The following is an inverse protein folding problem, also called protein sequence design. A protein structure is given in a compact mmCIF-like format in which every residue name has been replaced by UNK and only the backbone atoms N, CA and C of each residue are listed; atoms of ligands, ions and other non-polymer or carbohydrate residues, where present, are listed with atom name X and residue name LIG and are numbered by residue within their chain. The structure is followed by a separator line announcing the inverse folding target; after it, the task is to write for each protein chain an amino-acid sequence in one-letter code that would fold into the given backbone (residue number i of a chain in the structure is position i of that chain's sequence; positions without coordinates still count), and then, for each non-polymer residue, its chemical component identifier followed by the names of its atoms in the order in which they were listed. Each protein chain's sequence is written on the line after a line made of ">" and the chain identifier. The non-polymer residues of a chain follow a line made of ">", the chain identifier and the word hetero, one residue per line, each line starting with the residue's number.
data_IF_706776666724
#
_entry.id   IF_706776666724
#
_cell.length_a   1.000
_cell.length_b   1.000
_cell.length_c   1.000
_cell.angle_alpha   90.00
_cell.angle_beta   90.00
_cell.angle_gamma   90.00
#
_symmetry.space_group_name_H-M   'P 1'
#
loop_
_entity.id
_entity.type
_entity.pdbx_description
1 polymer ?
#
# COMPACT_ATOMS: atom_id res chain seq x y z
N UNK A 1 -53.03 39.09 24.61
CA UNK A 1 -51.72 38.33 24.59
C UNK A 1 -50.46 39.41 23.61
N UNK A 2 -49.46 39.62 24.48
CA UNK A 2 -48.75 41.12 24.53
C UNK A 2 -47.91 40.86 23.37
N UNK A 3 -47.96 41.60 22.60
CA UNK A 3 -47.01 41.85 21.62
C UNK A 3 -45.71 41.83 21.75
N UNK A 4 -45.66 42.57 22.29
CA UNK A 4 -44.02 42.96 22.96
C UNK A 4 -43.20 42.02 22.85
N UNK A 5 -43.99 41.01 23.64
CA UNK A 5 -43.08 39.45 23.78
C UNK A 5 -42.81 38.73 23.10
N UNK A 6 -43.76 38.62 21.90
CA UNK A 6 -43.69 37.93 20.87
C UNK A 6 -42.84 38.49 19.37
N UNK A 7 -42.65 39.90 19.76
CA UNK A 7 -41.73 40.90 19.06
C UNK A 7 -39.84 39.93 19.90
N UNK A 8 -40.22 40.14 21.47
CA UNK A 8 -38.65 40.17 21.26
C UNK A 8 -38.18 38.53 21.37
N UNK A 9 -39.41 37.61 21.75
CA UNK A 9 -39.27 36.07 21.28
C UNK A 9 -38.21 36.06 19.56
N UNK A 10 -38.97 36.56 19.19
CA UNK A 10 -38.56 36.55 17.20
C UNK A 10 -37.60 37.15 16.95
N UNK A 11 -37.01 38.09 18.29
CA UNK A 11 -35.68 39.27 18.11
C UNK A 11 -34.68 38.02 18.55
N UNK A 12 -35.07 37.36 19.59
CA UNK A 12 -34.01 36.54 20.28
C UNK A 12 -33.48 34.97 19.22
N UNK A 13 -34.91 34.69 18.80
CA UNK A 13 -34.85 33.44 17.91
C UNK A 13 -33.83 34.08 16.72
N UNK A 14 -34.05 35.06 15.79
CA UNK A 14 -33.33 35.40 14.52
C UNK A 14 -31.94 35.69 15.16
N UNK A 15 -31.62 36.23 16.13
CA UNK A 15 -30.40 35.98 17.08
C UNK A 15 -29.64 35.18 17.22
N UNK A 16 -29.99 33.79 18.06
CA UNK A 16 -29.49 33.04 17.40
C UNK A 16 -29.16 32.04 16.23
N UNK A 17 -30.10 32.39 15.32
CA UNK A 17 -29.96 32.20 13.99
C UNK A 17 -28.51 32.30 13.55
N UNK A 18 -28.78 33.72 13.30
CA UNK A 18 -27.59 34.27 13.00
C UNK A 18 -26.06 34.22 13.37
N UNK A 19 -26.20 33.83 14.95
CA UNK A 19 -24.84 33.67 15.24
C UNK A 19 -24.42 32.17 14.84
N UNK A 20 -24.86 31.12 15.01
CA UNK A 20 -24.74 30.17 14.18
C UNK A 20 -24.78 29.65 12.99
N UNK A 21 -24.82 30.56 12.02
CA UNK A 21 -24.41 31.20 10.61
C UNK A 21 -23.13 31.98 10.23
N UNK A 22 -22.90 32.68 11.52
CA UNK A 22 -21.35 33.06 11.75
C UNK A 22 -20.16 32.28 11.88
N UNK A 23 -21.05 31.28 12.78
CA UNK A 23 -19.60 30.17 12.96
C UNK A 23 -19.70 28.93 12.43
N UNK A 24 -20.81 28.64 11.63
CA UNK A 24 -20.65 28.11 10.40
C UNK A 24 -19.92 28.46 9.61
N UNK A 25 -20.07 29.72 9.07
CA UNK A 25 -19.02 30.68 7.95
C UNK A 25 -17.81 30.77 8.48
N UNK A 26 -17.62 30.78 9.80
CA UNK A 26 -15.96 31.18 10.59
C UNK A 26 -15.44 30.01 10.01
N UNK A 27 -15.87 28.91 10.67
CA UNK A 27 -14.85 27.24 10.48
C UNK A 27 -15.30 27.38 9.07
N UNK A 28 -16.10 27.39 8.31
CA UNK A 28 -15.43 26.61 7.01
C UNK A 28 -14.35 27.76 6.28
N UNK A 29 -14.85 28.89 6.69
CA UNK A 29 -13.65 29.97 5.74
C UNK A 29 -12.00 29.28 6.67
N UNK A 30 -11.91 28.77 7.80
CA UNK A 30 -11.06 28.47 8.39
C UNK A 30 -10.37 27.46 7.52
N UNK A 31 -11.53 26.32 7.31
CA UNK A 31 -11.05 24.88 6.51
C UNK A 31 -10.83 25.35 5.06
N UNK A 32 -10.97 26.54 4.40
CA UNK A 32 -10.90 26.32 3.33
C UNK A 32 -9.54 27.30 3.37
N UNK A 33 -8.88 28.25 4.20
CA UNK A 33 -7.56 28.61 4.19
C UNK A 33 -6.24 27.97 4.66
N UNK A 34 -6.80 26.58 5.71
CA UNK A 34 -6.15 25.40 5.85
C UNK A 34 -5.72 24.84 4.88
N UNK A 35 -6.94 24.37 3.99
CA UNK A 35 -6.60 23.85 2.75
C UNK A 35 -6.18 24.17 1.69
N UNK A 36 -6.06 25.64 1.54
CA UNK A 36 -5.20 26.30 0.35
C UNK A 36 -3.53 26.77 0.43
N UNK A 37 -3.07 26.65 2.45
CA UNK A 37 -1.94 26.87 2.85
C UNK A 37 -1.51 25.20 2.73
N UNK A 38 -1.94 24.23 3.06
CA UNK A 38 -1.44 22.85 2.71
C UNK A 38 -1.39 22.71 1.32
N UNK A 39 -2.18 22.58 0.55
CA UNK A 39 -2.55 22.70 -0.91
C UNK A 39 -1.20 23.02 -1.27
N UNK A 40 -0.43 24.73 -0.97
CA UNK A 40 0.74 25.28 -1.75
C UNK A 40 1.92 24.41 -0.63
N UNK A 41 1.65 24.06 0.37
CA UNK A 41 2.86 22.92 1.10
C UNK A 41 2.95 21.36 0.21
N UNK A 42 1.66 20.85 -0.12
CA UNK A 42 1.94 19.74 -0.60
C UNK A 42 1.98 19.83 -1.79
N UNK A 43 2.61 20.82 -2.66
CA UNK A 43 2.99 21.17 -4.00
C UNK A 43 4.51 21.18 -3.84
N UNK A 44 5.20 20.40 -2.78
CA UNK A 44 6.70 20.23 -2.69
C UNK A 44 6.51 18.32 -2.23
N UNK A 45 8.01 18.32 -2.07
CA UNK A 45 8.07 17.29 -1.85
C UNK A 45 7.78 15.65 -2.87
N UNK A 46 8.09 14.70 -2.11
CA UNK A 46 7.82 13.24 -3.12
C UNK A 46 5.93 13.21 -3.59
N UNK A 47 4.63 14.23 -3.06
CA UNK A 47 3.52 14.00 -3.29
C UNK A 47 3.35 14.98 -4.33
N UNK A 48 3.54 16.21 -4.53
CA UNK A 48 3.80 17.29 -5.00
C UNK A 48 4.42 16.58 -6.76
N UNK A 49 5.71 15.99 -6.04
CA UNK A 49 6.28 15.60 -7.28
C UNK A 49 6.00 15.05 -8.28
N UNK A 50 5.40 13.82 -7.74
CA UNK A 50 4.73 12.78 -8.45
C UNK A 50 3.17 13.14 -8.84
N UNK A 51 2.50 14.72 -8.50
CA UNK A 51 1.44 14.87 -8.97
C UNK A 51 0.01 14.09 -8.27
N UNK A 52 0.76 13.88 -6.78
CA UNK A 52 -0.22 13.22 -5.85
C UNK A 52 -1.38 13.90 -4.98
N UNK A 53 -1.28 14.94 -4.81
CA UNK A 53 -1.88 16.28 -4.15
C UNK A 53 -3.29 16.08 -3.46
N UNK A 54 -3.86 15.81 -5.12
CA UNK A 54 -5.51 15.89 -5.35
C UNK A 54 -5.72 14.11 -4.46
N UNK A 55 -5.50 13.21 -4.58
CA UNK A 55 -5.33 11.72 -4.17
C UNK A 55 -5.23 11.92 -2.35
N UNK A 56 -3.98 12.46 -2.50
CA UNK A 56 -3.07 12.72 -1.11
C UNK A 56 -4.17 13.40 0.11
N UNK A 57 -4.81 14.43 -0.28
CA UNK A 57 -5.58 15.30 0.53
C UNK A 57 -6.83 14.54 0.45
N UNK A 58 -7.98 13.96 -0.52
CA UNK A 58 -9.10 13.45 -0.75
C UNK A 58 -9.15 12.42 -0.15
N UNK A 59 -8.11 11.06 -0.24
CA UNK A 59 -8.41 10.33 0.59
C UNK A 59 -7.52 9.72 2.07
N UNK A 60 -7.20 10.49 2.52
CA UNK A 60 -6.33 10.26 3.36
C UNK A 60 -7.15 11.26 4.60
N UNK A 61 -7.43 11.34 6.02
CA UNK A 61 -7.58 12.28 6.77
C UNK A 61 -6.17 13.01 7.17
N UNK A 62 -6.57 14.13 7.84
CA UNK A 62 -4.88 14.48 8.53
C UNK A 62 -4.91 14.02 9.50
N UNK A 63 -5.22 13.32 11.02
CA UNK A 63 -4.63 12.04 11.63
C UNK A 63 -3.82 11.34 10.73
N UNK A 64 -4.40 10.80 9.31
CA UNK A 64 -3.67 9.81 8.92
C UNK A 64 -2.34 10.37 8.22
N UNK A 65 -2.39 11.37 7.27
CA UNK A 65 -1.33 12.34 7.12
C UNK A 65 -0.05 12.60 8.02
N UNK A 66 -0.51 12.89 9.27
CA UNK A 66 0.24 13.21 10.12
C UNK A 66 0.87 11.43 10.56
N UNK A 67 0.46 10.60 10.98
CA UNK A 67 0.94 9.45 11.17
C UNK A 67 1.67 8.71 9.95
N UNK A 68 1.34 9.06 8.53
CA UNK A 68 2.28 8.54 7.50
C UNK A 68 3.52 9.55 7.81
N UNK A 69 3.32 10.84 7.74
CA UNK A 69 4.73 11.43 8.05
C UNK A 69 5.67 11.45 8.75
N UNK A 70 5.02 10.89 9.63
CA UNK A 70 6.34 10.71 11.20
C UNK A 70 6.76 9.01 10.73
N UNK A 71 5.82 8.36 10.36
CA UNK A 71 5.87 6.71 10.29
C UNK A 71 6.97 6.71 8.67
N UNK A 72 6.92 7.27 7.77
CA UNK A 72 7.61 7.75 6.99
C UNK A 72 8.84 8.33 6.84
N UNK A 73 10.30 7.82 7.52
CA UNK A 73 11.53 8.95 7.47
C UNK A 73 12.39 7.83 6.81
N UNK A 74 12.47 7.68 4.99
CA UNK A 74 13.39 7.37 4.74
C UNK A 74 15.25 7.87 4.95
N UNK A 75 15.69 6.93 5.31
CA UNK A 75 17.27 7.62 5.65
C UNK A 75 17.84 8.74 3.99
N UNK A 76 17.94 9.70 4.66
CA UNK A 76 18.81 10.56 3.91
C UNK A 76 18.12 11.64 3.16
N UNK A 77 16.85 11.70 2.87
CA UNK A 77 15.96 12.61 2.73
C UNK A 77 15.27 13.86 3.65
N UNK A 78 15.94 13.95 4.52
CA UNK A 78 15.42 14.93 6.11
C UNK A 78 14.23 14.72 6.59
N UNK A 79 13.59 15.55 7.37
CA UNK A 79 12.23 15.50 7.83
C UNK A 79 11.13 16.14 6.65
N UNK A 80 10.46 15.00 7.05
CA UNK A 80 8.83 15.69 6.16
C UNK A 80 9.01 15.28 4.58
N UNK A 81 10.06 14.71 4.18
CA UNK A 81 9.87 14.44 2.69
C UNK A 81 8.85 14.74 1.75
N UNK A 82 7.61 14.22 2.39
CA UNK A 82 6.41 13.74 1.17
C UNK A 82 6.31 15.15 0.74
N UNK A 83 6.21 16.20 1.66
CA UNK A 83 5.55 17.29 1.91
C UNK A 83 6.39 18.91 1.47
N UNK A 84 7.06 18.67 1.75
CA UNK A 84 8.06 19.54 1.91
C UNK A 84 9.30 20.28 1.29
N UNK A 85 10.68 18.99 1.38
CA UNK A 85 11.91 19.16 0.61
C UNK A 85 11.30 19.51 -1.74
N UNK A 86 12.22 20.45 -1.53
CA UNK A 86 11.79 20.50 -3.14
C UNK A 86 12.95 19.49 -4.30
N UNK A 87 12.31 18.44 -4.93
CA UNK A 87 12.88 17.01 -5.70
C UNK A 87 12.91 17.90 -6.58
N UNK A 88 14.04 18.10 -7.13
CA UNK A 88 14.80 18.91 -8.28
C UNK A 88 14.64 17.62 -9.53
N UNK A 89 14.95 16.10 -9.21
CA UNK A 89 14.87 15.33 -10.02
C UNK A 89 14.67 13.54 -9.52
N UNK A 90 14.12 12.63 -9.69
CA UNK A 90 14.23 11.66 -9.44
C UNK A 90 14.30 10.52 -10.61
N UNK A 91 14.55 9.46 -10.38
CA UNK A 91 14.65 8.33 -11.15
C UNK A 91 13.59 6.98 -10.98
N UNK A 92 12.49 7.31 -9.56
CA UNK A 92 12.07 6.59 -9.65
C UNK A 92 10.38 6.43 -10.22
N UNK A 93 9.60 5.71 -10.58
CA UNK A 93 8.43 5.64 -10.79
C UNK A 93 7.53 6.03 -10.15
N UNK A 94 6.09 6.65 -10.51
CA UNK A 94 5.03 6.84 -9.30
C UNK A 94 4.71 5.19 -8.98
N UNK A 95 4.84 4.17 -9.51
CA UNK A 95 4.30 3.24 -8.74
C UNK A 95 5.48 2.34 -7.58
N UNK A 96 6.84 2.91 -8.14
CA UNK A 96 7.60 2.40 -7.35
C UNK A 96 7.90 3.34 -5.99
N UNK A 97 7.83 4.84 -5.94
CA UNK A 97 7.29 5.31 -5.41
C UNK A 97 6.63 5.04 -4.20
N UNK A 98 5.02 4.27 -4.62
CA UNK A 98 3.85 4.14 -4.00
C UNK A 98 3.90 2.75 -3.31
N UNK A 99 5.01 1.88 -3.86
CA UNK A 99 5.20 0.45 -3.59
C UNK A 99 6.01 1.01 -2.18
N UNK A 100 7.36 1.55 -1.99
CA UNK A 100 8.05 1.70 -1.30
C UNK A 100 7.25 2.19 -0.20
N UNK A 101 6.63 3.53 -0.09
CA UNK A 101 5.79 4.06 0.87
C UNK A 101 5.01 3.06 1.50
N UNK A 102 4.05 2.15 0.90
CA UNK A 102 3.33 1.14 1.66
C UNK A 102 3.77 0.04 2.21
N UNK A 103 5.37 -0.38 2.07
CA UNK A 103 6.28 -1.20 2.82
C UNK A 103 6.31 -0.55 4.20
N UNK A 104 6.29 0.64 4.43
CA UNK A 104 6.33 1.08 5.77
C UNK A 104 5.23 0.81 6.66
N UNK A 105 4.01 0.42 5.98
CA UNK A 105 2.61 0.44 6.69
C UNK A 105 2.31 -0.81 6.66
N UNK A 106 3.04 -2.44 6.71
CA UNK A 106 2.91 -3.61 6.84
C UNK A 106 1.97 -4.02 8.43
N UNK A 107 2.06 -3.30 9.48
CA UNK A 107 1.20 -3.61 10.63
C UNK A 107 0.21 -3.15 10.67
N UNK A 108 -0.63 -4.45 11.46
CA UNK A 108 -1.85 -4.13 11.84
C UNK A 108 -2.69 -2.91 12.27
N UNK A 109 -1.60 -2.36 13.14
CA UNK A 109 -2.38 -0.89 13.46
C UNK A 109 -2.49 0.38 11.83
N UNK A 110 -1.52 0.02 11.20
CA UNK A 110 -1.34 0.91 9.51
C UNK A 110 -2.18 0.04 8.29
N UNK A 111 -2.65 -0.93 8.89
CA UNK A 111 -3.37 -1.17 7.54
C UNK A 111 -4.46 -0.73 6.23
N UNK A 112 -5.20 0.05 7.21
CA UNK A 112 -6.04 0.72 6.23
C UNK A 112 -5.44 1.58 5.29
N UNK A 113 -4.31 2.61 6.15
CA UNK A 113 -3.08 3.34 5.40
C UNK A 113 -2.39 2.54 4.25
N UNK A 114 -1.69 1.16 4.55
CA UNK A 114 -1.62 0.60 2.99
C UNK A 114 -1.85 -0.01 2.29
N UNK A 115 -3.44 -0.18 2.97
CA UNK A 115 -4.53 -0.45 1.29
C UNK A 115 -4.97 0.83 0.75
N UNK A 116 -4.84 1.90 1.38
CA UNK A 116 -5.27 3.14 0.34
C UNK A 116 -3.83 3.20 -0.29
N UNK A 117 -2.70 2.88 0.20
CA UNK A 117 -1.25 3.56 -0.84
C UNK A 117 -1.49 2.45 -1.57
N UNK A 118 -1.85 1.23 -1.75
CA UNK A 118 -1.48 -0.08 -2.72
C UNK A 118 -2.67 0.17 -3.30
N UNK A 119 -3.86 0.52 -3.18
CA UNK A 119 -5.00 1.01 -4.75
C UNK A 119 -4.70 2.19 -5.18
N UNK A 120 -3.95 2.90 -4.75
CA UNK A 120 -3.75 3.96 -5.81
C UNK A 120 -2.21 3.66 -6.32
N UNK A 121 -0.88 3.13 -6.12
CA UNK A 121 -0.07 1.99 -6.60
C UNK A 121 -0.59 1.15 -7.81
N UNK A 122 -1.60 0.76 -7.61
CA UNK A 122 -2.37 0.11 -8.57
C UNK A 122 -2.55 0.44 -10.00
N UNK A 123 -3.38 1.66 -9.78
CA UNK A 123 -3.67 2.89 -10.69
C UNK A 123 -2.54 3.04 -11.73
N UNK A 124 -1.43 2.20 -11.46
CA UNK A 124 0.17 3.05 -12.41
C UNK A 124 0.37 1.61 -13.20
N UNK A 125 -0.21 -0.05 -12.33
CA UNK A 125 0.76 -1.28 -13.08
C UNK A 125 0.59 -0.85 -14.25
N UNK A 126 -0.39 -0.53 -14.90
CA UNK A 126 -0.13 -0.80 -16.94
C UNK A 126 0.30 0.49 -17.05
N UNK A 127 0.83 1.64 -16.77
CA UNK A 127 1.39 2.59 -17.22
C UNK A 127 2.95 2.40 -16.88
N UNK A 128 3.60 1.73 -16.61
CA UNK A 128 5.00 1.16 -16.02
C UNK A 128 5.40 0.37 -16.99
N UNK A 129 6.55 0.01 -17.64
CA UNK A 129 7.04 -0.55 -18.28
C UNK A 129 8.53 -1.33 -18.01
N UNK A 130 8.95 -1.05 -16.74
CA UNK A 130 9.43 -0.98 -15.78
C UNK A 130 9.11 -2.70 -14.88
N UNK A 131 10.16 -3.37 -15.37
CA UNK A 131 9.62 -5.20 -14.65
C UNK A 131 10.14 -5.24 -13.41
N UNK A 132 10.90 -4.31 -12.86
CA UNK A 132 11.61 -4.41 -11.31
C UNK A 132 10.52 -4.15 -10.34
N UNK A 133 9.60 -2.54 -10.85
CA UNK A 133 8.87 -1.65 -10.34
C UNK A 133 7.85 -2.37 -9.67
N UNK A 134 7.09 -3.32 -10.70
CA UNK A 134 5.87 -4.00 -10.85
C UNK A 134 6.13 -4.97 -9.80
N UNK A 135 7.52 -5.82 -9.91
CA UNK A 135 7.80 -7.24 -9.13
C UNK A 135 7.89 -6.57 -7.70
N UNK A 136 8.33 -5.37 -7.35
CA UNK A 136 8.46 -4.96 -6.02
C UNK A 136 7.11 -4.36 -5.39
N UNK A 137 6.62 -3.83 -6.89
CA UNK A 137 5.08 -3.65 -6.07
C UNK A 137 3.88 -5.05 -5.71
N UNK A 138 3.71 -6.11 -6.62
CA UNK A 138 3.42 -7.07 -5.94
C UNK A 138 4.40 -7.82 -4.50
N UNK A 139 5.22 -7.39 -4.82
CA UNK A 139 6.26 -8.31 -3.30
C UNK A 139 5.52 -7.46 -2.04
N UNK A 140 5.47 -5.78 -2.12
CA UNK A 140 4.81 -5.21 -1.45
C UNK A 140 3.38 -5.65 -0.98
N UNK A 141 2.39 -5.91 -1.69
CA UNK A 141 1.28 -5.83 -1.82
C UNK A 141 1.20 -7.50 -1.17
N UNK A 142 1.70 -8.07 -1.71
CA UNK A 142 1.96 -9.79 -0.73
C UNK A 142 2.07 -9.72 0.58
N UNK A 143 3.25 -8.50 1.17
CA UNK A 143 3.63 -9.01 2.45
C UNK A 143 2.48 -7.60 3.20
N UNK A 144 2.35 -6.69 3.06
CA UNK A 144 1.10 -5.95 3.54
C UNK A 144 -0.24 -7.47 3.55
N UNK A 145 -0.93 -7.57 2.47
CA UNK A 145 -2.35 -8.45 2.66
C UNK A 145 -1.58 -10.06 3.41
N UNK A 146 -0.89 -10.22 3.16
CA UNK A 146 -0.48 -11.72 4.16
C UNK A 146 -0.34 -11.36 5.45
N UNK A 147 -0.11 -10.33 5.93
CA UNK A 147 0.54 -9.85 7.52
C UNK A 147 -0.54 -9.39 7.95
N UNK A 148 -1.85 -9.15 6.96
CA UNK A 148 -3.27 -8.69 7.80
C UNK A 148 -4.11 -9.58 7.61
N UNK A 149 -3.78 -11.14 7.30
CA UNK A 149 -4.97 -12.22 6.84
C UNK A 149 -5.58 -12.67 7.84
N UNK A 150 -5.28 -12.34 9.31
CA UNK A 150 -6.27 -12.68 10.64
C UNK A 150 -7.23 -11.48 10.52
N UNK A 151 -7.02 -10.11 9.79
CA UNK A 151 -7.90 -8.66 10.15
C UNK A 151 -8.60 -8.96 9.52
N UNK A 152 -8.70 -8.88 8.02
CA UNK A 152 -9.40 -8.50 6.71
C UNK A 152 -9.56 -9.90 6.27
N UNK A 153 -10.91 -10.70 5.96
CA UNK A 153 -11.28 -11.81 5.65
C UNK A 153 -10.64 -12.18 3.89
N UNK A 154 -10.50 -10.73 3.44
CA UNK A 154 -10.12 -10.86 2.14
C UNK A 154 -8.79 -11.14 1.62
N UNK A 155 -8.13 -10.55 2.65
CA UNK A 155 -6.35 -9.82 2.93
C UNK A 155 -5.55 -11.58 2.07
N UNK A 156 -6.15 -12.63 3.48
CA UNK A 156 -5.50 -13.65 2.28
C UNK A 156 -5.60 -14.21 0.33
N UNK A 157 -6.75 -13.76 0.29
CA UNK A 157 -7.01 -13.73 -1.27
C UNK A 157 -6.32 -12.81 -1.88
N UNK A 158 -6.10 -11.74 -1.50
CA UNK A 158 -5.72 -10.49 -2.01
C UNK A 158 -4.09 -11.03 -1.62
N UNK A 159 -3.63 -11.58 -0.78
CA UNK A 159 -2.04 -11.83 -1.12
C UNK A 159 -2.16 -12.92 -2.23
N UNK A 160 -2.96 -13.87 -2.15
CA UNK A 160 -2.84 -15.61 -2.71
C UNK A 160 -3.03 -14.92 -4.39
N UNK A 161 -3.23 -13.95 -5.15
CA UNK A 161 -3.53 -12.93 -5.83
C UNK A 161 -2.40 -12.30 -6.54
N UNK A 162 -1.85 -11.57 -5.71
CA UNK A 162 -0.86 -11.07 -5.61
C UNK A 162 0.62 -11.55 -5.64
N UNK A 163 0.42 -13.41 -4.89
CA UNK A 163 1.77 -13.92 -5.14
C UNK A 163 1.89 -14.26 -6.93
N UNK A 164 0.52 -14.50 -7.16
CA UNK A 164 0.15 -15.12 -8.28
C UNK A 164 0.38 -13.92 -10.36
N UNK A 165 0.66 -12.50 -9.34
CA UNK A 165 0.94 -11.67 -10.09
C UNK A 165 2.65 -11.73 -10.57
N UNK A 166 2.88 -11.89 -9.51
CA UNK A 166 4.41 -11.60 -9.13
C UNK A 166 4.97 -12.85 -9.86
N UNK A 167 4.39 -13.63 -9.91
CA UNK A 167 4.72 -15.18 -10.36
C UNK A 167 4.41 -14.85 -12.24
N UNK A 168 3.00 -14.62 -12.80
CA UNK A 168 3.43 -14.57 -13.90
C UNK A 168 4.67 -13.34 -15.10
N UNK A 169 5.09 -12.76 -13.92
CA UNK A 169 6.67 -11.94 -14.32
C UNK A 169 7.78 -12.42 -14.45
N UNK A 170 7.97 -13.60 -13.72
CA UNK A 170 8.84 -13.98 -12.43
C UNK A 170 9.97 -14.09 -13.76
N UNK A 171 10.06 -14.42 -14.92
CA UNK A 171 10.64 -14.82 -16.45
C UNK A 171 11.56 -13.77 -16.25
N UNK A 172 10.74 -12.24 -16.25
CA UNK A 172 11.35 -11.25 -16.76
C UNK A 172 11.51 -10.21 -16.06
N UNK A 173 11.48 -10.75 -14.78
CA UNK A 173 12.16 -10.26 -13.48
C UNK A 173 13.17 -10.85 -13.54
N UNK A 174 13.87 -11.90 -13.38
CA UNK A 174 14.94 -13.06 -13.08
C UNK A 174 15.73 -12.19 -14.46
N UNK A 175 14.94 -12.30 -15.74
CA UNK A 175 16.17 -11.27 -16.80
C UNK A 175 16.82 -10.03 -16.24
N UNK A 176 15.90 -9.26 -16.05
CA UNK A 176 16.29 -7.87 -15.06
C UNK A 176 17.14 -8.02 -14.11
N UNK A 177 16.52 -9.01 -13.38
CA UNK A 177 17.78 -8.85 -12.07
C UNK A 177 19.23 -9.63 -12.55
N UNK A 178 19.54 -10.15 -13.24
CA UNK A 178 20.69 -10.68 -13.91
C UNK A 178 21.42 -9.70 -14.56
N UNK A 179 20.56 -8.86 -15.32
CA UNK A 179 21.07 -7.19 -15.89
C UNK A 179 22.19 -6.26 -14.80
N UNK A 180 21.25 -6.15 -13.38
CA UNK A 180 21.65 -5.18 -12.50
C UNK A 180 22.24 -6.29 -11.44
N UNK A 181 22.32 -6.87 -11.38
CA UNK A 181 23.05 -7.58 -9.82
C UNK A 181 24.20 -8.42 -10.60
N UNK A 182 25.40 -8.26 -10.33
CA UNK A 182 26.37 -9.46 -10.89
C UNK A 182 26.50 -10.43 -10.05
N UNK A 183 25.30 -10.68 -9.29
CA UNK A 183 25.10 -12.29 -8.27
C UNK A 183 24.03 -12.93 -8.78
N UNK A 184 24.10 -13.76 -7.88
CA UNK A 184 22.45 -14.81 -7.83
C UNK A 184 20.68 -14.23 -7.83
N UNK A 185 20.25 -14.28 -8.56
CA UNK A 185 18.60 -13.64 -8.23
C UNK A 185 18.73 -13.98 -6.84
N UNK A 186 17.48 -12.55 -6.21
CA UNK A 186 17.23 -12.78 -4.47
C UNK A 186 16.13 -13.93 -4.48
N UNK A 187 15.83 -14.09 -3.46
CA UNK A 187 14.64 -15.13 -3.11
C UNK A 187 13.22 -14.05 -3.62
N UNK A 188 12.62 -15.04 -4.26
CA UNK A 188 11.20 -14.84 -4.51
C UNK A 188 10.41 -14.50 -4.22
N UNK A 189 9.59 -13.53 -3.13
CA UNK A 189 8.45 -13.02 -2.36
C UNK A 189 7.06 -14.24 -2.33
N UNK A 190 6.81 -13.65 -3.80
CA UNK A 190 5.56 -14.42 -4.30
C UNK A 190 5.88 -16.22 -4.60
N UNK A 191 6.86 -16.58 -4.94
CA UNK A 191 6.57 -18.31 -5.22
C UNK A 191 6.48 -19.04 -3.50
N UNK A 192 8.27 -18.14 -2.58
CA UNK A 192 7.95 -18.82 -1.46
C UNK A 192 6.53 -18.66 -0.83
N UNK A 193 5.87 -17.13 -0.31
CA UNK A 193 4.60 -17.11 0.50
C UNK A 193 3.75 -17.63 -0.20
N UNK A 194 3.79 -18.26 -1.84
CA UNK A 194 2.65 -18.71 -2.25
C UNK A 194 2.79 -20.71 -1.84
N UNK A 195 4.14 -20.39 -1.73
CA UNK A 195 4.10 -22.52 -1.21
C UNK A 195 3.82 -22.52 0.13
N UNK A 196 4.38 -21.45 1.10
CA UNK A 196 3.74 -21.74 2.27
C UNK A 196 2.39 -21.44 2.54
N UNK A 197 1.56 -20.82 1.75
CA UNK A 197 -0.03 -20.77 1.99
C UNK A 197 -0.40 -22.14 1.19
N UNK A 198 -0.11 -22.70 0.79
CA UNK A 198 -0.35 -24.33 -0.04
C UNK A 198 -0.05 -25.58 0.78
N UNK A 199 0.87 -25.33 1.63
CA UNK A 199 1.37 -26.23 2.37
C UNK A 199 0.53 -26.28 3.49
N UNK A 200 -0.02 -25.04 3.69
CA UNK A 200 -1.00 -24.84 5.13
C UNK A 200 -1.83 -25.63 4.69
N UNK A 201 -2.52 -24.95 3.52
CA UNK A 201 -3.69 -25.69 2.53
C UNK A 201 -3.90 -27.14 2.54
N UNK A 202 -2.70 -27.98 2.50
CA UNK A 202 -2.09 -29.29 2.42
C UNK A 202 -2.60 -29.33 1.20
N UNK A 203 -2.16 -28.43 -0.08
CA UNK A 203 -2.51 -28.70 -1.24
C UNK A 203 -0.56 -29.05 -1.60
N UNK A 204 -0.19 -30.26 -1.28
CA UNK A 204 1.12 -30.62 -1.42
C UNK A 204 2.07 -31.01 -3.04
N UNK A 205 0.46 -30.97 -3.61
CA UNK A 205 0.59 -31.00 -5.64
C UNK A 205 1.32 -29.43 -5.83
N UNK A 206 0.03 -28.17 -5.47
CA UNK A 206 1.03 -26.87 -6.01
C UNK A 206 1.96 -26.46 -4.96
N UNK A 207 2.48 -26.99 -3.75
CA UNK A 207 3.77 -26.64 -3.45
C UNK A 207 4.93 -27.36 -4.46
N UNK A 208 5.36 -28.30 -4.32
CA UNK A 208 5.81 -29.47 -5.38
C UNK A 208 5.98 -28.63 -7.20
N UNK A 209 4.89 -28.20 -7.28
CA UNK A 209 4.82 -27.01 -8.50
C UNK A 209 5.59 -25.83 -8.10
N UNK A 210 5.30 -25.07 -7.55
CA UNK A 210 5.53 -23.85 -7.39
C UNK A 210 7.04 -23.84 -7.22
N UNK A 211 7.39 -24.72 -6.46
CA UNK A 211 8.76 -24.46 -5.83
C UNK A 211 9.89 -25.64 -6.76
N UNK A 212 9.12 -26.26 -8.08
CA UNK A 212 10.35 -26.72 -8.94
C UNK A 212 10.37 -25.37 -10.25
N UNK A 213 9.14 -24.48 -10.70
CA UNK A 213 9.07 -23.51 -11.15
C UNK A 213 10.14 -22.43 -10.53
N UNK A 214 10.25 -22.24 -9.40
CA UNK A 214 11.17 -21.43 -8.91
C UNK A 214 12.48 -21.64 -8.95
N UNK A 215 12.74 -22.90 -8.62
CA UNK A 215 14.22 -24.17 -8.83
C UNK A 215 14.63 -23.51 -10.27
N UNK A 216 13.70 -23.55 -11.49
CA UNK A 216 14.07 -23.93 -12.65
C UNK A 216 14.20 -22.35 -13.13
N UNK A 217 13.54 -21.17 -12.57
CA UNK A 217 14.17 -19.79 -12.88
C UNK A 217 15.28 -19.48 -12.41
N UNK A 218 15.98 -19.82 -11.41
CA UNK A 218 17.27 -19.74 -11.15
C UNK A 218 16.69 -18.71 -9.51
N UNK A 219 16.01 -19.04 -8.89
CA UNK A 219 15.45 -17.31 -7.92
C UNK A 219 15.98 -18.36 -6.48
N UNK A 220 16.87 -17.62 -6.07
CA UNK A 220 17.20 -18.58 -4.76
C UNK A 220 16.04 -18.67 -3.72
N UNK A 221 16.64 -19.80 -2.93
CA UNK A 221 15.42 -20.46 -1.51
C UNK A 221 15.94 -21.78 -1.47
N UNK A 222 15.01 -22.18 -0.34
CA UNK A 222 15.67 -23.84 -0.32
C UNK A 222 14.36 -24.58 -0.95
N UNK A 223 14.21 -24.86 -2.55
CA UNK A 223 13.16 -25.32 -2.95
C UNK A 223 12.95 -26.76 -3.16
N UNK A 224 14.52 -27.44 -3.47
CA UNK A 224 14.69 -28.70 -3.25
C UNK A 224 14.19 -29.41 -1.40
N UNK A 225 14.80 -28.88 -0.81
CA UNK A 225 13.86 -29.14 0.89
C UNK A 225 12.54 -29.10 0.76
N UNK A 226 11.82 -27.72 0.45
CA UNK A 226 10.48 -27.85 0.13
C UNK A 226 9.85 -28.87 -0.57
N UNK A 227 10.57 -29.07 -2.39
CA UNK A 227 9.46 -30.42 -2.52
C UNK A 227 9.92 -31.53 -2.16
N UNK A 228 10.94 -32.06 -1.29
CA UNK A 228 10.91 -33.23 -0.93
C UNK A 228 9.84 -33.48 0.37
N UNK A 229 9.99 -32.45 1.64
CA UNK A 229 8.78 -32.47 2.49
C UNK A 229 7.78 -32.86 1.94
N UNK A 230 7.27 -31.86 0.79
CA UNK A 230 6.10 -31.94 0.44
C UNK A 230 5.42 -33.20 -0.31
N UNK A 231 6.61 -33.81 -1.03
CA UNK A 231 6.46 -35.11 -1.31
C UNK A 231 6.20 -36.05 -0.03
N UNK A 232 6.55 -36.21 0.30
CA UNK A 232 6.59 -37.05 2.02
C UNK A 232 5.48 -37.04 2.78
N UNK A 233 4.99 -35.61 2.51
CA UNK A 233 3.64 -35.25 2.79
C UNK A 233 2.44 -35.34 2.29
N UNK A 234 2.63 -35.53 0.89
CA UNK A 234 1.33 -35.72 -0.43
C UNK A 234 1.77 -37.46 -0.20
N UNK A 235 2.67 -38.80 -0.11
CA UNK A 235 2.65 -39.67 0.14
C UNK A 235 1.97 -40.28 1.36
N UNK A 236 2.09 -39.51 2.35
CA UNK A 236 0.89 -39.81 3.79
C UNK A 236 -0.15 -39.91 3.36
N UNK A 237 -0.28 -38.66 2.80
CA UNK A 237 -2.15 -38.15 2.77
C UNK A 237 -2.58 -39.12 1.76
N UNK A 238 -1.60 -40.10 0.81
CA UNK A 238 -2.67 -40.79 0.12
C UNK A 238 -2.35 -42.09 0.83
N UNK A 239 -2.15 -42.03 1.88
CA UNK A 239 -1.76 -43.80 2.86
C UNK A 239 -3.28 -43.36 3.40
N UNK A 240 -3.35 -42.50 3.93
CA UNK A 240 -4.74 -42.38 4.87
C UNK A 240 -5.74 -42.05 3.98
N UNK A 241 -5.82 -42.01 3.09
CA UNK A 241 -7.21 -42.09 2.39
C UNK A 241 -7.62 -43.38 1.83
#
# INVERSE_FOLDING_TARGET
>A
MNVKKIERERGDKKRGIMDRLKEKRNKQMKTSKQKMEEAKRIGKGEIGYYGLEDWWLNKFTEEERNIIRNTYQPMGLGSDSLVQNEIVSSSQSKLAFLSGLSSWFKKPEYYPIAKKILEKAETFVDKTDDILDLHFFYQNKIQVYYRNRDIDSNALDLAIHACKQQISISKQAAKAFKKELKGNLPEHVGYRQLAIIRDKQKDYESVIQISKQAKSEGWNGDWDKRIEKAMQKLEKLKKDK
#
